data_IF_633638903150
#
_entry.id   IF_633638903150
#
_cell.length_a   1.000
_cell.length_b   1.000
_cell.length_c   1.000
_cell.angle_alpha   90.00
_cell.angle_beta   90.00
_cell.angle_gamma   90.00
#
_symmetry.space_group_name_H-M   'P 1'
#
loop_
_entity.id
_entity.type
_entity.pdbx_description
1 polymer ?
#
# COMPACT_ATOMS: atom_id res chain seq x y z
N UNK A 1 -100.34 -4.69 33.20
CA UNK A 1 -100.80 -3.27 33.32
C UNK A 1 -99.98 -2.74 33.61
N UNK A 2 -99.62 -1.90 32.31
CA UNK A 2 -99.77 -0.52 31.85
C UNK A 2 -98.65 0.34 33.15
N UNK A 3 -98.04 0.96 32.15
CA UNK A 3 -97.50 2.32 31.87
C UNK A 3 -97.92 3.24 32.31
N UNK A 4 -96.96 4.61 32.33
CA UNK A 4 -96.65 5.02 31.19
C UNK A 4 -95.52 6.29 31.27
N UNK A 5 -94.14 5.96 30.62
CA UNK A 5 -93.36 7.14 30.25
C UNK A 5 -93.13 8.57 29.77
N UNK A 6 -92.24 9.08 29.92
CA UNK A 6 -91.89 10.57 29.54
C UNK A 6 -90.31 10.23 28.65
N UNK A 7 -90.98 10.63 27.27
CA UNK A 7 -89.48 10.73 26.55
C UNK A 7 -89.61 12.13 25.83
N UNK A 8 -88.38 12.53 26.27
CA UNK A 8 -88.52 14.26 25.16
C UNK A 8 -88.00 13.95 24.14
N UNK A 9 -88.21 14.76 23.49
CA UNK A 9 -87.90 14.85 21.59
C UNK A 9 -86.63 15.59 21.39
N UNK A 10 -85.38 15.35 21.33
CA UNK A 10 -84.00 15.84 20.88
C UNK A 10 -83.89 15.96 19.25
N UNK A 11 -84.47 17.63 18.67
CA UNK A 11 -84.08 17.95 17.10
C UNK A 11 -82.72 17.68 16.99
N UNK A 12 -81.95 17.70 16.42
CA UNK A 12 -80.60 17.97 16.11
C UNK A 12 -80.79 17.83 15.28
N UNK A 13 -79.91 18.96 13.93
CA UNK A 13 -79.65 19.44 12.98
C UNK A 13 -78.47 18.65 12.56
N UNK A 14 -77.90 18.29 11.76
CA UNK A 14 -76.99 17.72 10.28
C UNK A 14 -76.38 18.57 9.99
N UNK A 15 -75.47 19.11 10.43
CA UNK A 15 -74.35 19.71 8.98
C UNK A 15 -73.29 18.88 8.77
N UNK A 16 -73.53 18.82 7.52
CA UNK A 16 -72.86 17.90 6.33
C UNK A 16 -71.27 19.15 6.33
N UNK A 17 -70.52 18.80 6.38
CA UNK A 17 -68.91 19.05 6.60
C UNK A 17 -68.17 18.21 5.24
N UNK A 18 -68.29 18.61 4.21
CA UNK A 18 -67.65 17.82 3.17
C UNK A 18 -65.92 17.90 3.34
N UNK A 19 -65.00 16.81 4.13
CA UNK A 19 -64.40 17.12 3.62
C UNK A 19 -63.68 16.31 2.41
N UNK A 20 -63.05 17.50 1.74
CA UNK A 20 -62.29 16.92 0.48
C UNK A 20 -61.24 16.36 0.99
N UNK A 21 -60.91 15.11 0.09
CA UNK A 21 -60.00 13.92 0.51
C UNK A 21 -58.84 14.66 0.16
N UNK A 22 -57.70 14.13 0.83
CA UNK A 22 -56.02 14.61 0.09
C UNK A 22 -56.12 14.23 -1.40
N UNK A 23 -55.81 14.95 -2.42
CA UNK A 23 -55.10 14.91 -3.60
C UNK A 23 -54.14 13.52 -3.03
N UNK A 24 -54.16 12.84 -3.99
CA UNK A 24 -53.18 10.87 -4.04
C UNK A 24 -51.85 11.67 -4.84
N UNK A 25 -51.26 12.81 -3.91
CA UNK A 25 -49.75 13.04 -4.71
C UNK A 25 -48.68 11.68 -5.06
N UNK A 26 -48.70 12.21 -5.76
CA UNK A 26 -47.59 11.60 -6.84
C UNK A 26 -46.43 11.14 -5.88
N UNK A 27 -46.54 9.90 -5.93
CA UNK A 27 -44.82 9.50 -4.61
C UNK A 27 -44.31 9.74 -5.78
N UNK A 28 -43.13 10.04 -5.97
CA UNK A 28 -41.67 10.33 -6.28
C UNK A 28 -41.59 8.76 -6.89
N UNK A 29 -41.24 9.10 -8.09
CA UNK A 29 -40.79 7.38 -8.66
C UNK A 29 -39.31 7.20 -7.74
N UNK A 30 -39.57 6.00 -7.17
CA UNK A 30 -38.49 5.75 -6.76
C UNK A 30 -37.52 5.64 -7.95
N UNK A 31 -35.96 6.83 -8.23
CA UNK A 31 -35.02 6.77 -8.85
C UNK A 31 -35.14 5.51 -8.94
N UNK A 32 -35.38 4.59 -10.64
CA UNK A 32 -35.16 3.54 -10.99
C UNK A 32 -33.26 3.49 -11.15
N UNK A 33 -32.27 2.77 -10.16
CA UNK A 33 -31.03 3.03 -10.74
C UNK A 33 -31.12 2.64 -11.50
N UNK A 34 -30.57 2.56 -12.96
CA UNK A 34 -30.50 2.40 -14.07
C UNK A 34 -29.44 1.47 -13.86
N UNK A 35 -29.80 0.29 -14.47
CA UNK A 35 -29.19 -1.66 -14.17
C UNK A 35 -27.80 -1.26 -15.03
N UNK A 36 -26.78 -0.82 -14.02
CA UNK A 36 -25.49 -0.63 -13.92
C UNK A 36 -24.74 -1.39 -15.01
N UNK A 37 -24.18 -1.07 -16.17
CA UNK A 37 -23.77 -2.20 -17.15
C UNK A 37 -22.57 -2.91 -16.66
N UNK A 38 -22.46 -4.48 -17.88
CA UNK A 38 -22.07 -5.26 -17.35
C UNK A 38 -21.06 -5.66 -18.75
N UNK A 39 -20.01 -5.26 -18.59
CA UNK A 39 -19.10 -6.08 -19.46
C UNK A 39 -18.12 -6.97 -19.66
N UNK A 40 -18.05 -8.09 -19.97
CA UNK A 40 -17.27 -9.44 -20.24
C UNK A 40 -16.40 -9.09 -21.49
N UNK A 41 -15.11 -8.89 -21.20
CA UNK A 41 -14.08 -8.82 -23.02
C UNK A 41 -13.68 -10.33 -23.09
N UNK A 42 -14.00 -10.36 -24.24
CA UNK A 42 -13.54 -11.61 -24.71
C UNK A 42 -11.59 -11.79 -24.40
N UNK A 43 -11.32 -12.96 -24.38
CA UNK A 43 -9.78 -13.20 -24.46
C UNK A 43 -9.73 -14.23 -25.67
N UNK A 44 -8.34 -13.71 -26.70
CA UNK A 44 -7.85 -14.48 -27.33
C UNK A 44 -7.66 -15.97 -26.76
N UNK A 45 -7.14 -15.90 -25.53
CA UNK A 45 -6.62 -17.62 -25.10
C UNK A 45 -4.98 -17.68 -25.65
N UNK A 46 -4.76 -16.78 -26.00
CA UNK A 46 -3.53 -16.67 -27.04
C UNK A 46 -2.00 -15.77 -26.14
N UNK A 47 -1.14 -16.33 -25.78
CA UNK A 47 -0.10 -15.04 -24.65
C UNK A 47 0.67 -14.38 -25.94
N UNK A 48 0.69 -14.97 -27.33
CA UNK A 48 1.07 -13.89 -28.73
C UNK A 48 0.38 -12.77 -28.66
N UNK A 49 -0.82 -13.04 -28.64
CA UNK A 49 -1.87 -11.31 -29.01
C UNK A 49 -2.15 -10.75 -28.00
N UNK A 50 -2.72 -9.44 -28.04
CA UNK A 50 -2.86 -8.47 -27.05
C UNK A 50 -4.46 -8.57 -26.51
N UNK A 51 -4.67 -9.12 -25.20
CA UNK A 51 -5.88 -8.86 -25.24
C UNK A 51 -6.37 -7.34 -24.21
N UNK A 52 -5.41 -6.62 -24.42
CA UNK A 52 -5.24 -5.23 -23.46
C UNK A 52 -6.23 -4.60 -24.18
N UNK A 53 -6.06 -4.40 -25.56
CA UNK A 53 -7.41 -3.45 -25.94
C UNK A 53 -9.01 -3.80 -25.87
N UNK A 54 -9.14 -4.94 -25.79
CA UNK A 54 -10.75 -5.25 -25.28
C UNK A 54 -11.25 -5.50 -23.56
N UNK A 55 -10.35 -5.27 -23.21
CA UNK A 55 -9.98 -5.45 -21.54
C UNK A 55 -10.66 -3.46 -21.58
N UNK A 56 -9.79 -2.62 -21.95
CA UNK A 56 -10.17 -1.10 -22.34
C UNK A 56 -11.29 -0.83 -23.01
N UNK A 57 -11.66 -1.64 -24.06
CA UNK A 57 -12.70 -0.94 -24.50
C UNK A 57 -13.89 -1.66 -23.80
N UNK A 58 -13.60 -3.04 -22.80
CA UNK A 58 -15.15 -3.15 -21.94
C UNK A 58 -14.69 -1.54 -20.70
N UNK A 59 -13.96 -1.28 -20.21
CA UNK A 59 -13.68 -0.36 -19.31
C UNK A 59 -13.99 0.99 -19.89
N UNK A 60 -14.01 1.21 -21.24
CA UNK A 60 -14.78 2.40 -21.99
C UNK A 60 -16.14 2.09 -22.00
N UNK A 61 -16.92 1.11 -21.65
CA UNK A 61 -18.13 0.96 -22.62
C UNK A 61 -19.09 1.14 -21.09
N UNK A 62 -18.25 0.13 -20.03
CA UNK A 62 -19.31 -0.43 -19.00
C UNK A 62 -18.80 0.55 -17.32
N UNK A 63 -16.72 1.09 -17.60
CA UNK A 63 -16.69 1.78 -16.43
C UNK A 63 -17.32 2.83 -15.62
N UNK A 64 -18.60 3.50 -16.44
CA UNK A 64 -18.93 4.93 -15.50
C UNK A 64 -20.11 4.13 -14.64
N UNK A 65 -19.71 3.40 -13.84
CA UNK A 65 -20.45 3.08 -12.35
C UNK A 65 -21.08 1.62 -13.10
N UNK A 66 -20.58 0.47 -13.67
CA UNK A 66 -20.78 -0.47 -14.31
C UNK A 66 -19.69 -1.53 -13.93
N UNK A 67 -19.75 -2.62 -13.96
CA UNK A 67 -19.34 -3.43 -13.96
C UNK A 67 -18.35 -4.21 -14.95
N UNK A 68 -16.60 -4.70 -14.70
CA UNK A 68 -15.96 -5.40 -15.74
C UNK A 68 -15.68 -6.39 -15.40
N UNK A 69 -15.97 -7.63 -16.28
CA UNK A 69 -15.39 -9.44 -15.37
C UNK A 69 -15.01 -9.52 -16.08
N UNK A 70 -13.81 -10.50 -15.93
CA UNK A 70 -12.83 -11.23 -16.19
C UNK A 70 -13.19 -12.41 -15.87
N UNK A 71 -13.62 -13.47 -16.37
CA UNK A 71 -14.46 -14.65 -15.50
C UNK A 71 -12.80 -15.73 -15.40
N UNK A 72 -13.06 -16.90 -14.29
CA UNK A 72 -12.61 -17.83 -14.47
C UNK A 72 -11.93 -18.50 -15.04
N UNK A 73 -10.88 -19.54 -15.14
CA UNK A 73 -10.77 -20.22 -15.80
C UNK A 73 -9.96 -19.60 -17.62
N UNK A 74 -9.87 -17.93 -17.83
CA UNK A 74 -9.56 -17.48 -18.70
C UNK A 74 -8.25 -17.10 -18.22
N UNK A 75 -7.31 -16.96 -18.94
CA UNK A 75 -6.05 -16.51 -19.32
C UNK A 75 -5.81 -15.26 -20.58
N UNK A 76 -5.81 -13.92 -19.58
CA UNK A 76 -5.78 -12.53 -20.56
C UNK A 76 -4.32 -12.09 -21.07
N UNK A 77 -3.67 -12.27 -21.78
CA UNK A 77 -2.04 -11.80 -22.31
C UNK A 77 -2.23 -10.15 -22.50
N UNK A 78 -1.74 -9.50 -21.22
CA UNK A 78 -1.65 -8.46 -21.20
C UNK A 78 0.00 -7.95 -21.59
N UNK A 79 0.08 -7.18 -23.05
CA UNK A 79 1.13 -6.72 -23.95
C UNK A 79 1.60 -5.90 -24.48
N UNK A 80 0.37 -5.09 -24.27
CA UNK A 80 0.49 -3.49 -23.55
C UNK A 80 -0.42 -2.91 -22.01
N UNK A 81 0.76 -1.88 -22.19
CA UNK A 81 0.21 -1.27 -20.35
C UNK A 81 -1.88 -0.83 -20.37
N UNK A 82 -1.86 -1.55 -19.50
CA UNK A 82 -3.34 -1.47 -19.65
C UNK A 82 -3.73 -0.10 -18.95
N UNK A 83 -4.39 0.67 -18.91
CA UNK A 83 -4.59 1.66 -18.19
C UNK A 83 -6.16 1.97 -18.02
N UNK A 84 -6.78 2.98 -17.11
CA UNK A 84 -7.84 2.35 -16.92
C UNK A 84 -8.95 3.50 -17.11
N UNK A 85 -8.19 4.33 -18.18
CA UNK A 85 -9.28 5.62 -18.42
C UNK A 85 -10.55 5.07 -18.98
N UNK A 86 -11.97 6.07 -18.50
CA UNK A 86 -12.86 5.78 -18.56
C UNK A 86 -13.43 4.99 -17.03
N UNK A 87 -12.85 4.32 -15.94
CA UNK A 87 -13.40 4.30 -15.14
C UNK A 87 -13.95 5.45 -14.31
N UNK A 88 -14.72 5.35 -13.84
CA UNK A 88 -15.30 6.06 -12.48
C UNK A 88 -16.43 5.61 -11.38
N UNK A 89 -16.42 5.48 -10.43
CA UNK A 89 -16.94 4.55 -10.00
C UNK A 89 -17.02 2.81 -10.06
N UNK A 90 -15.85 2.48 -11.32
CA UNK A 90 -16.13 1.13 -11.54
C UNK A 90 -15.92 -0.12 -10.63
N UNK A 91 -16.38 -1.04 -11.35
CA UNK A 91 -16.49 -2.37 -10.53
C UNK A 91 -15.48 -3.81 -11.26
N UNK A 92 -14.19 -3.80 -11.51
CA UNK A 92 -13.83 -4.43 -12.10
C UNK A 92 -13.25 -5.49 -11.32
N UNK A 93 -13.67 -6.76 -11.92
CA UNK A 93 -13.80 -8.11 -11.20
C UNK A 93 -13.04 -8.96 -12.13
N UNK A 94 -11.38 -9.50 -11.71
CA UNK A 94 -11.03 -10.47 -12.12
C UNK A 94 -10.90 -11.85 -11.29
N UNK A 95 -11.35 -13.25 -12.06
CA UNK A 95 -11.03 -13.88 -11.41
C UNK A 95 -10.30 -14.91 -12.33
N UNK A 96 -9.47 -14.06 -13.14
CA UNK A 96 -8.86 -14.66 -14.04
C UNK A 96 -7.55 -14.69 -14.11
N UNK A 97 -6.63 -15.27 -14.90
CA UNK A 97 -4.98 -15.05 -15.30
C UNK A 97 -4.45 -14.00 -16.09
N UNK A 98 -3.87 -12.60 -15.80
CA UNK A 98 -3.58 -11.87 -16.47
C UNK A 98 -2.14 -11.98 -16.47
N UNK A 99 -1.78 -12.03 -17.84
CA UNK A 99 -0.51 -13.23 -18.48
C UNK A 99 0.64 -11.71 -19.04
N UNK A 100 1.73 -11.15 -18.32
CA UNK A 100 2.10 -9.82 -18.73
C UNK A 100 3.22 -10.48 -19.38
N UNK A 101 3.24 -9.72 -20.98
CA UNK A 101 4.18 -10.47 -21.96
C UNK A 101 5.48 -10.71 -21.22
N UNK A 102 6.88 -11.53 -22.03
CA UNK A 102 8.10 -11.09 -21.25
C UNK A 102 9.10 -9.88 -22.31
N UNK A 103 7.82 -9.13 -23.20
CA UNK A 103 9.18 -7.81 -24.06
C UNK A 103 9.72 -6.83 -23.26
N UNK A 104 10.66 -6.91 -22.24
CA UNK A 104 11.34 -6.15 -22.00
C UNK A 104 11.53 -4.73 -22.18
N UNK A 105 11.98 -5.08 -23.80
CA UNK A 105 12.05 -4.32 -24.81
C UNK A 105 11.03 -2.73 -24.79
N UNK A 106 9.67 -3.45 -24.79
CA UNK A 106 8.68 -2.57 -24.52
C UNK A 106 8.42 -1.90 -23.15
N UNK A 107 8.61 -2.93 -22.25
CA UNK A 107 8.17 -2.77 -20.87
C UNK A 107 9.07 -1.62 -20.16
N UNK A 108 10.11 -1.65 -20.69
CA UNK A 108 11.34 -0.89 -20.36
C UNK A 108 11.12 0.80 -21.17
N UNK A 109 10.09 1.08 -21.64
CA UNK A 109 9.28 2.38 -22.02
C UNK A 109 8.19 2.29 -21.57
N UNK A 110 7.52 1.87 -20.54
CA UNK A 110 6.47 2.44 -19.62
C UNK A 110 6.18 2.57 -18.24
N UNK A 111 5.53 3.16 -17.92
CA UNK A 111 5.55 3.36 -16.43
C UNK A 111 4.93 2.34 -15.58
N UNK A 112 4.00 1.75 -15.94
CA UNK A 112 3.33 0.62 -15.22
C UNK A 112 2.85 -0.65 -16.35
N UNK A 113 2.51 -1.75 -15.83
CA UNK A 113 1.49 -2.39 -16.25
C UNK A 113 0.17 -2.42 -16.58
N UNK A 114 -0.57 -1.55 -15.19
CA UNK A 114 -1.38 -1.52 -14.67
C UNK A 114 -1.24 0.13 -14.69
N UNK A 115 -2.36 0.78 -15.05
CA UNK A 115 -1.95 2.63 -14.50
C UNK A 115 -3.23 2.90 -14.63
N UNK A 116 -3.35 3.43 -13.23
CA UNK A 116 -4.82 4.29 -12.89
C UNK A 116 -4.69 5.11 -12.37
N UNK A 117 -4.36 6.45 -13.42
CA UNK A 117 -4.20 8.07 -13.36
C UNK A 117 -5.47 8.19 -13.18
N UNK A 118 -5.62 9.28 -11.93
CA UNK A 118 -6.46 10.35 -11.59
C UNK A 118 -8.04 9.61 -11.73
N UNK A 119 -8.03 8.51 -11.39
CA UNK A 119 -9.52 7.28 -11.57
C UNK A 119 -10.27 8.18 -9.91
N UNK A 120 -11.43 8.19 -10.17
CA UNK A 120 -12.27 8.91 -9.06
C UNK A 120 -13.41 7.24 -9.01
N UNK A 121 -13.22 6.61 -8.00
CA UNK A 121 -13.87 5.26 -7.18
C UNK A 121 -13.18 4.28 -8.34
N UNK A 122 -12.88 3.09 -7.66
CA UNK A 122 -12.90 2.18 -8.24
C UNK A 122 -12.49 0.59 -7.01
N UNK A 123 -13.35 -0.23 -7.44
CA UNK A 123 -13.76 -1.48 -6.85
C UNK A 123 -12.43 -2.61 -7.78
N UNK A 124 -10.91 -2.36 -7.64
CA UNK A 124 -10.21 -3.48 -8.31
C UNK A 124 -9.87 -5.13 -7.91
N UNK A 125 -10.69 -5.99 -8.18
CA UNK A 125 -10.94 -7.02 -7.02
C UNK A 125 -11.46 -8.50 -7.71
N UNK A 126 -10.69 -9.21 -7.36
CA UNK A 126 -11.06 -10.98 -7.26
C UNK A 126 -11.80 -11.17 -5.87
N UNK A 127 -13.26 -11.30 -6.52
CA UNK A 127 -14.35 -11.59 -5.15
C UNK A 127 -13.85 -13.03 -5.02
N UNK A 128 -13.40 -14.11 -5.56
CA UNK A 128 -13.14 -15.91 -5.13
C UNK A 128 -11.90 -15.82 -4.71
N UNK A 129 -10.86 -14.40 -4.71
CA UNK A 129 -9.22 -14.94 -4.82
C UNK A 129 -8.67 -15.79 -5.31
N UNK A 130 -9.44 -15.81 -6.61
CA UNK A 130 -8.83 -16.88 -7.76
C UNK A 130 -7.91 -16.19 -8.86
N UNK A 131 -8.62 -14.05 -8.95
CA UNK A 131 -7.79 -13.58 -9.60
C UNK A 131 -5.93 -13.22 -9.58
N UNK A 132 -5.01 -13.47 -10.35
CA UNK A 132 -3.71 -13.29 -10.74
C UNK A 132 -3.41 -12.33 -11.75
N UNK A 133 -2.29 -11.61 -10.80
CA UNK A 133 -1.36 -10.79 -11.98
C UNK A 133 -0.51 -10.91 -12.14
N UNK A 134 0.28 -11.67 -13.02
CA UNK A 134 1.36 -12.39 -13.60
C UNK A 134 2.24 -11.61 -14.23
N UNK A 135 2.98 -11.10 -13.68
CA UNK A 135 4.05 -9.34 -14.07
C UNK A 135 5.06 -10.37 -14.92
N UNK A 136 5.40 -11.77 -14.98
CA UNK A 136 6.60 -11.96 -16.22
C UNK A 136 7.62 -11.25 -15.57
N UNK A 137 8.60 -10.91 -14.57
CA UNK A 137 9.15 -10.69 -14.36
C UNK A 137 11.01 -11.35 -14.91
N UNK A 138 10.61 -12.35 -14.68
CA UNK A 138 11.87 -13.20 -14.78
C UNK A 138 13.04 -12.89 -15.74
N UNK A 139 12.83 -12.33 -17.28
CA UNK A 139 13.98 -11.55 -18.09
C UNK A 139 14.31 -10.30 -17.67
N UNK A 140 13.29 -9.72 -16.83
CA UNK A 140 13.56 -7.92 -16.35
C UNK A 140 14.44 -8.39 -15.07
N UNK A 141 14.64 -9.11 -14.23
CA UNK A 141 15.69 -9.56 -13.22
C UNK A 141 17.03 -10.39 -14.19
N UNK A 142 16.94 -10.81 -14.44
CA UNK A 142 18.02 -11.69 -15.87
C UNK A 142 18.78 -10.41 -16.06
N UNK A 143 17.92 -9.49 -17.39
CA UNK A 143 18.51 -8.25 -17.71
C UNK A 143 19.48 -7.03 -16.91
N UNK A 144 18.32 -6.91 -15.66
CA UNK A 144 18.97 -5.96 -14.99
C UNK A 144 20.12 -6.27 -14.49
N UNK A 145 20.57 -7.61 -13.63
CA UNK A 145 21.70 -8.00 -13.23
C UNK A 145 22.90 -7.62 -14.20
N UNK A 146 22.63 -7.99 -15.39
CA UNK A 146 23.90 -7.57 -16.60
C UNK A 146 23.60 -6.10 -16.34
N UNK A 147 22.67 -5.17 -17.02
CA UNK A 147 22.31 -3.77 -17.08
C UNK A 147 21.35 -3.26 -16.33
N UNK A 148 22.27 -2.35 -15.02
CA UNK A 148 21.18 -2.04 -13.94
C UNK A 148 20.73 -0.29 -14.52
N UNK A 149 20.86 0.09 -16.06
CA UNK A 149 20.07 0.80 -16.65
C UNK A 149 18.85 0.41 -17.12
N UNK A 150 18.91 -0.70 -17.21
CA UNK A 150 17.37 -1.37 -17.55
C UNK A 150 16.25 -0.77 -16.88
N UNK A 151 15.19 -0.09 -17.54
CA UNK A 151 13.90 0.36 -17.14
C UNK A 151 12.82 -0.64 -16.69
N UNK A 152 12.43 -0.84 -15.21
CA UNK A 152 10.95 -1.71 -15.39
C UNK A 152 10.06 -0.93 -14.71
N UNK A 153 8.70 -1.60 -15.16
CA UNK A 153 7.43 -1.37 -14.81
C UNK A 153 7.00 -1.61 -13.41
N UNK A 154 6.27 -0.65 -12.89
CA UNK A 154 6.03 -0.88 -11.52
C UNK A 154 4.28 -1.49 -12.21
N UNK A 155 4.10 -2.64 -11.62
CA UNK A 155 2.64 -3.73 -11.96
C UNK A 155 1.75 -2.79 -11.69
N UNK A 156 0.92 -2.14 -10.26
CA UNK A 156 0.10 -1.15 -10.17
C UNK A 156 0.65 0.32 -9.87
N UNK A 157 0.18 0.89 -10.85
CA UNK A 157 0.76 2.61 -10.72
C UNK A 157 -0.36 3.26 -10.57
N UNK A 158 -0.56 3.80 -9.32
CA UNK A 158 -2.06 4.73 -9.28
C UNK A 158 -1.29 6.21 -8.94
N UNK A 159 -1.92 7.24 -9.51
CA UNK A 159 -1.23 8.27 -9.88
C UNK A 159 -2.63 9.44 -9.72
N UNK A 160 -2.61 10.00 -8.42
CA UNK A 160 -3.98 10.82 -8.22
C UNK A 160 -5.21 9.98 -8.34
N UNK A 161 -5.84 10.60 -8.04
CA UNK A 161 -7.43 10.21 -7.94
C UNK A 161 -7.75 9.60 -6.75
N UNK A 162 -8.94 9.28 -6.63
CA UNK A 162 -9.77 9.27 -4.98
C UNK A 162 -10.38 7.47 -4.65
N UNK A 163 -10.46 7.11 -3.93
CA UNK A 163 -11.81 6.07 -3.71
C UNK A 163 -11.22 4.83 -4.08
N UNK A 164 -9.80 4.39 -4.08
CA UNK A 164 -9.59 3.03 -4.95
C UNK A 164 -9.82 2.06 -3.69
N UNK A 165 -10.14 1.06 -4.19
CA UNK A 165 -10.73 -0.33 -3.45
C UNK A 165 -9.48 -1.31 -4.07
N UNK A 166 -8.61 -1.87 -3.66
CA UNK A 166 -8.14 -3.23 -4.69
C UNK A 166 -7.86 -4.14 -3.85
N UNK A 167 -8.53 -5.22 -4.03
CA UNK A 167 -8.73 -6.44 -2.97
C UNK A 167 -8.94 -8.12 -3.75
N UNK A 168 -8.28 -8.78 -2.78
CA UNK A 168 -8.16 -10.39 -3.19
C UNK A 168 -7.79 -10.95 -4.31
N UNK A 169 -6.90 -10.13 -4.68
CA UNK A 169 -6.02 -10.88 -5.68
C UNK A 169 -4.75 -11.42 -5.65
N UNK A 170 -4.35 -11.72 -5.95
CA UNK A 170 -2.48 -12.15 -6.26
C UNK A 170 -1.91 -11.49 -7.39
N UNK A 171 -0.34 -10.77 -7.19
CA UNK A 171 0.38 -10.30 -7.86
C UNK A 171 1.73 -10.92 -7.89
N UNK A 172 1.49 -11.97 -8.68
CA UNK A 172 3.38 -12.60 -9.28
C UNK A 172 4.24 -12.27 -9.76
N UNK A 173 5.48 -12.64 -9.61
CA UNK A 173 6.79 -12.18 -10.38
C UNK A 173 6.80 -10.59 -11.26
N UNK A 174 6.22 -9.54 -10.28
CA UNK A 174 6.61 -8.44 -10.82
C UNK A 174 7.52 -7.48 -11.34
N UNK A 175 7.75 -7.30 -12.84
CA UNK A 175 9.14 -6.62 -12.94
C UNK A 175 10.04 -5.55 -12.31
N UNK A 176 9.53 -5.02 -11.10
CA UNK A 176 10.11 -4.15 -10.58
C UNK A 176 9.21 -3.94 -9.29
N UNK A 177 8.43 -2.61 -8.71
CA UNK A 177 8.03 -2.75 -7.68
C UNK A 177 6.84 -2.97 -7.39
N UNK A 178 5.55 -4.25 -7.25
CA UNK A 178 4.34 -4.27 -6.94
C UNK A 178 3.37 -3.13 -7.15
N UNK A 179 3.13 -2.42 -6.44
CA UNK A 179 1.87 -1.45 -6.13
C UNK A 179 2.77 0.12 -5.94
N UNK A 180 2.63 1.13 -6.42
CA UNK A 180 3.14 2.71 -6.49
C UNK A 180 2.01 2.77 -6.13
N UNK A 181 1.60 3.88 -5.54
CA UNK A 181 0.84 5.91 -5.32
C UNK A 181 1.82 6.50 -5.00
N UNK A 182 0.80 7.82 -5.55
CA UNK A 182 1.41 9.20 -5.47
C UNK A 182 0.10 10.25 -6.49
N UNK A 183 1.07 11.37 -6.46
CA UNK A 183 -0.02 12.11 -7.05
C UNK A 183 -1.16 12.91 -6.80
N UNK A 184 -0.96 13.26 -5.01
CA UNK A 184 -1.92 13.32 -3.91
C UNK A 184 -2.94 12.68 -3.90
N UNK A 185 -2.95 11.27 -4.59
CA UNK A 185 -4.06 10.05 -4.57
C UNK A 185 -4.57 10.08 -2.73
N UNK A 186 -6.13 9.98 -2.63
CA UNK A 186 -6.89 10.49 -1.49
C UNK A 186 -7.85 8.46 -1.36
N UNK A 187 -7.96 8.18 0.01
CA UNK A 187 -8.96 6.98 0.34
C UNK A 187 -8.44 6.08 -0.77
N UNK A 188 -7.22 5.55 -0.67
CA UNK A 188 -6.81 4.16 -1.30
C UNK A 188 -6.76 3.12 -0.33
N UNK A 189 -7.48 1.71 -0.33
CA UNK A 189 -8.03 0.58 0.41
C UNK A 189 -7.31 -0.69 -0.49
N UNK A 190 -6.00 -1.27 -0.03
CA UNK A 190 -5.50 -2.24 -0.33
C UNK A 190 -5.91 -3.62 0.56
N UNK A 191 -6.59 -4.57 0.58
CA UNK A 191 -6.96 -5.48 0.98
C UNK A 191 -6.76 -6.81 0.45
N UNK A 192 -6.60 -7.95 1.75
CA UNK A 192 -6.19 -9.57 1.26
C UNK A 192 -5.58 -9.93 0.46
N UNK A 193 -4.37 -8.86 -0.13
CA UNK A 193 -3.59 -9.56 -1.06
C UNK A 193 -2.23 -10.13 -1.21
N UNK A 194 -1.84 -11.12 -1.92
CA UNK A 194 -1.10 -12.44 -1.77
C UNK A 194 -0.08 -11.29 -2.82
N UNK A 195 1.37 -11.36 -2.66
CA UNK A 195 2.16 -10.38 -3.62
C UNK A 195 3.63 -11.37 -3.64
N UNK A 196 3.87 -11.92 -4.52
CA UNK A 196 5.11 -12.88 -4.30
C UNK A 196 5.85 -12.70 -5.41
N UNK A 197 7.29 -12.65 -5.73
CA UNK A 197 8.30 -13.03 -6.00
C UNK A 197 9.13 -13.64 -6.07
N UNK A 198 9.64 -14.70 -7.20
CA UNK A 198 10.25 -15.79 -7.28
C UNK A 198 11.20 -15.74 -8.78
N UNK A 199 12.58 -16.02 -8.38
CA UNK A 199 13.54 -15.88 -9.14
C UNK A 199 13.46 -17.92 -10.00
N UNK A 200 13.83 -17.96 -10.92
CA UNK A 200 14.39 -19.06 -11.86
C UNK A 200 15.62 -19.34 -11.82
N UNK A 201 16.33 -18.41 -11.44
CA UNK A 201 17.83 -17.77 -12.01
C UNK A 201 18.39 -17.58 -10.47
N UNK A 202 20.13 -17.54 -10.34
CA UNK A 202 20.69 -16.77 -9.62
C UNK A 202 20.27 -15.08 -9.39
N UNK A 203 19.66 -14.78 -10.06
CA UNK A 203 19.46 -13.03 -10.19
C UNK A 203 18.54 -13.08 -9.34
N UNK A 204 18.88 -12.41 -8.31
CA UNK A 204 17.46 -11.53 -7.82
C UNK A 204 16.18 -10.99 -8.27
N UNK A 205 14.92 -10.75 -7.44
CA UNK A 205 14.06 -10.00 -7.84
C UNK A 205 14.45 -8.56 -7.16
N UNK A 206 15.50 -7.84 -7.85
CA UNK A 206 15.69 -6.55 -7.03
C UNK A 206 14.66 -5.62 -7.40
N UNK A 207 14.67 -4.87 -6.51
CA UNK A 207 13.33 -3.97 -6.38
C UNK A 207 11.70 -4.11 -5.78
N UNK A 208 11.94 -5.27 -5.91
CA UNK A 208 10.16 -5.99 -5.87
C UNK A 208 9.49 -5.61 -5.02
N UNK A 209 9.69 -4.25 -4.83
CA UNK A 209 8.77 -3.22 -3.54
C UNK A 209 7.72 -3.71 -3.68
N UNK A 210 7.06 -4.25 -1.99
CA UNK A 210 5.86 -4.32 -2.42
C UNK A 210 4.59 -3.14 -1.96
N UNK A 211 4.79 -2.25 -1.55
CA UNK A 211 4.54 -0.67 -2.05
C UNK A 211 5.32 0.35 -1.29
N UNK A 212 4.99 1.00 -2.41
CA UNK A 212 5.77 2.50 -2.81
C UNK A 212 4.65 3.49 -2.27
N UNK A 213 4.29 3.53 -0.99
CA UNK A 213 3.72 4.74 -0.59
C UNK A 213 3.76 6.43 -0.72
N UNK A 214 4.00 7.35 -2.06
CA UNK A 214 4.63 8.56 -2.26
C UNK A 214 3.20 9.57 -1.44
N UNK A 215 3.67 10.75 -2.49
CA UNK A 215 2.27 11.69 -1.87
C UNK A 215 1.01 11.03 -2.00
N UNK A 216 0.09 11.19 -1.14
CA UNK A 216 -0.79 10.78 -0.86
C UNK A 216 -1.75 10.59 0.54
N UNK A 217 -3.20 10.63 0.76
CA UNK A 217 -3.35 10.57 2.44
C UNK A 217 -4.29 9.54 2.22
N UNK A 218 -4.87 9.11 3.58
CA UNK A 218 -5.94 7.96 4.52
C UNK A 218 -5.88 6.84 3.53
N UNK A 219 -4.64 6.27 3.71
CA UNK A 219 -4.10 5.19 2.80
C UNK A 219 -4.54 3.92 4.17
N UNK A 220 -4.70 2.76 3.78
CA UNK A 220 -5.04 1.74 4.40
C UNK A 220 -4.52 0.24 3.75
N UNK A 221 -3.65 -0.15 4.48
CA UNK A 221 -3.00 -1.39 3.67
C UNK A 221 -3.54 -2.73 4.78
N UNK A 222 -3.84 -3.61 4.18
CA UNK A 222 -4.70 -4.59 5.22
C UNK A 222 -4.91 -5.98 5.36
N UNK A 223 -4.37 -6.91 5.90
CA UNK A 223 -3.94 -8.64 5.97
C UNK A 223 -3.46 -8.45 3.98
N UNK A 224 -2.16 -8.29 4.23
CA UNK A 224 -1.14 -8.21 3.10
C UNK A 224 -0.59 -9.54 3.18
N UNK A 225 0.14 -10.37 2.56
CA UNK A 225 1.39 -11.14 2.53
C UNK A 225 2.48 -11.01 1.28
N UNK A 226 3.58 -10.61 1.48
CA UNK A 226 4.21 -9.95 0.51
C UNK A 226 5.69 -10.96 0.69
N UNK A 227 6.09 -11.42 -0.49
CA UNK A 227 7.52 -12.36 -0.59
C UNK A 227 8.29 -11.21 -1.77
N UNK A 228 9.23 -11.02 -1.33
CA UNK A 228 10.18 -9.64 -2.11
C UNK A 228 11.18 -9.88 -1.30
N UNK A 229 11.87 -8.86 -2.33
CA UNK A 229 13.69 -8.90 -2.47
C UNK A 229 13.96 -7.24 -2.02
N UNK A 230 13.01 -6.35 -1.73
CA UNK A 230 13.43 -5.12 -1.42
C UNK A 230 12.36 -4.42 0.03
N UNK A 231 12.12 -3.55 -0.28
CA UNK A 231 11.61 -2.68 0.77
C UNK A 231 10.14 -3.55 0.91
N UNK A 232 9.34 -3.94 2.33
CA UNK A 232 8.14 -4.52 1.74
C UNK A 232 7.23 -3.76 2.08
N UNK A 233 7.48 -2.80 2.87
CA UNK A 233 6.25 -0.79 2.26
C UNK A 233 7.27 -0.18 2.65
N UNK A 234 7.34 0.71 1.69
CA UNK A 234 8.27 1.69 2.00
C UNK A 234 7.27 3.48 1.54
N UNK A 235 7.09 4.07 2.71
CA UNK A 235 7.07 5.30 3.05
C UNK A 235 7.89 6.56 2.38
N UNK A 236 7.25 6.86 1.33
CA UNK A 236 8.02 7.60 0.41
C UNK A 236 7.59 9.49 1.03
N UNK A 237 8.54 10.15 0.33
CA UNK A 237 7.88 11.38 0.93
C UNK A 237 6.84 12.00 0.37
N UNK A 238 5.91 13.24 0.69
CA UNK A 238 4.29 13.38 0.71
C UNK A 238 2.84 12.48 1.09
N UNK A 239 3.42 11.25 2.01
CA UNK A 239 2.61 10.27 2.19
C UNK A 239 1.94 10.96 3.84
N UNK A 240 0.86 10.80 4.01
CA UNK A 240 0.39 11.40 5.49
C UNK A 240 -0.99 10.58 5.89
N UNK A 241 -1.06 9.91 6.49
CA UNK A 241 -2.71 8.88 7.05
C UNK A 241 -2.69 7.85 6.50
N UNK A 242 -1.54 7.09 6.86
CA UNK A 242 -1.22 5.67 6.59
C UNK A 242 -1.23 4.58 7.77
N UNK A 243 -2.43 3.66 7.52
CA UNK A 243 -2.90 2.87 8.67
C UNK A 243 -1.80 1.15 7.52
N UNK A 244 -1.14 0.69 8.56
CA UNK A 244 -0.74 -0.48 7.93
C UNK A 244 -1.36 -1.61 9.22
N UNK A 245 -2.26 -2.99 8.68
CA UNK A 245 -2.94 -3.72 9.57
C UNK A 245 -3.34 -4.68 9.15
N UNK A 246 -1.92 -5.53 10.07
CA UNK A 246 -1.86 -7.04 9.32
C UNK A 246 -0.85 -7.25 8.27
N UNK A 247 0.31 -7.30 8.02
CA UNK A 247 1.45 -7.57 6.95
C UNK A 247 2.13 -8.47 7.72
N UNK A 248 2.22 -9.77 6.95
CA UNK A 248 3.30 -10.59 6.31
C UNK A 248 4.67 -10.08 5.54
N UNK A 249 5.72 -10.11 6.08
CA UNK A 249 6.44 -9.88 4.83
C UNK A 249 7.84 -11.35 4.83
N UNK A 250 8.55 -10.97 3.64
CA UNK A 250 9.28 -12.27 3.51
C UNK A 250 10.25 -12.17 2.79
N UNK A 251 11.30 -13.27 2.47
CA UNK A 251 11.76 -13.36 1.02
C UNK A 251 12.67 -12.30 0.69
N UNK A 252 13.84 -12.06 1.92
CA UNK A 252 14.90 -11.06 1.98
C UNK A 252 14.49 -9.52 1.79
N UNK A 253 13.11 -9.27 2.06
CA UNK A 253 12.87 -8.28 2.12
C UNK A 253 13.54 -6.86 2.93
N UNK A 254 13.64 -5.80 2.46
CA UNK A 254 13.97 -4.44 3.49
C UNK A 254 13.23 -4.34 4.07
N UNK A 255 12.19 -5.08 4.97
CA UNK A 255 11.33 -4.33 5.78
C UNK A 255 10.09 -3.69 5.78
N UNK A 256 9.80 -2.67 6.63
CA UNK A 256 8.92 -1.74 6.47
C UNK A 256 10.10 -0.42 6.86
N UNK A 257 9.97 0.97 5.78
CA UNK A 257 10.58 1.44 5.65
C UNK A 257 10.13 2.39 5.20
N UNK A 258 10.38 4.16 6.01
CA UNK A 258 10.32 4.84 6.03
C UNK A 258 11.68 4.92 5.48
N UNK A 259 11.05 5.99 4.20
CA UNK A 259 12.21 6.86 3.14
C UNK A 259 12.41 5.82 1.82
N UNK A 260 13.85 6.02 1.15
CA UNK A 260 14.30 7.02 1.22
C UNK A 260 14.12 8.79 1.10
N UNK A 261 14.74 9.27 2.11
CA UNK A 261 14.01 10.73 2.05
C UNK A 261 15.18 12.02 1.84
N UNK A 262 14.81 12.36 1.26
CA UNK A 262 15.80 14.10 1.29
C UNK A 262 16.95 14.04 0.37
N UNK A 263 16.51 13.32 -0.74
CA UNK A 263 17.87 12.72 -2.17
C UNK A 263 18.19 13.71 -2.73
N UNK A 264 17.10 14.75 -3.28
CA UNK A 264 17.08 16.18 -3.53
C UNK A 264 15.99 17.33 -3.21
N UNK A 265 15.17 17.32 -2.67
CA UNK A 265 14.05 17.84 -2.47
C UNK A 265 13.47 17.60 -0.73
N UNK A 266 13.21 18.45 0.16
CA UNK A 266 12.56 18.71 0.98
C UNK A 266 11.06 17.58 1.10
N UNK A 267 11.65 16.39 1.50
CA UNK A 267 10.83 15.78 2.05
C UNK A 267 9.61 14.99 3.51
N UNK A 268 9.01 15.12 3.59
CA UNK A 268 7.81 14.55 4.74
C UNK A 268 6.74 13.39 4.34
N UNK A 269 7.23 12.62 5.63
CA UNK A 269 6.51 11.52 6.08
C UNK A 269 5.57 11.68 7.06
N UNK A 270 4.02 11.49 7.79
CA UNK A 270 3.59 11.99 8.67
C UNK A 270 2.24 11.12 8.82
N UNK A 271 1.87 10.74 10.20
CA UNK A 271 0.80 9.92 10.85
C UNK A 271 0.92 8.92 9.85
N UNK A 272 1.88 8.16 10.35
CA UNK A 272 1.55 6.24 10.07
C UNK A 272 1.61 5.65 11.35
N UNK A 273 1.04 4.43 10.96
CA UNK A 273 0.50 4.02 12.12
C UNK A 273 0.34 2.17 11.54
N UNK A 274 1.41 1.06 11.82
CA UNK A 274 1.44 -0.17 11.89
C UNK A 274 1.08 -0.65 13.03
N UNK A 275 0.01 -2.01 12.59
CA UNK A 275 0.23 -2.52 13.29
C UNK A 275 0.07 -4.31 13.14
N UNK A 276 0.64 -4.81 14.12
CA UNK A 276 -0.03 -6.58 13.95
C UNK A 276 1.12 -6.99 12.20
N UNK A 277 2.53 -6.34 12.71
CA UNK A 277 3.72 -6.60 11.25
C UNK A 277 3.94 -8.18 11.69
N UNK A 278 4.04 -9.15 10.44
CA UNK A 278 5.14 -9.92 10.99
C UNK A 278 5.95 -10.16 10.14
N UNK A 279 7.43 -10.17 10.54
CA UNK A 279 8.97 -9.71 9.58
C UNK A 279 9.79 -11.21 9.56
N UNK A 280 9.82 -11.60 8.18
CA UNK A 280 10.50 -12.95 8.33
C UNK A 280 11.30 -12.80 7.26
N UNK A 281 12.79 -13.09 7.69
CA UNK A 281 14.05 -13.34 7.43
C UNK A 281 13.93 -11.88 6.25
N UNK A 282 14.20 -10.90 6.87
CA UNK A 282 14.56 -9.74 6.45
C UNK A 282 15.76 -8.91 6.90
N UNK A 283 16.54 -7.90 5.60
CA UNK A 283 17.42 -6.89 6.09
C UNK A 283 17.28 -6.66 7.30
N UNK A 284 15.75 -5.76 7.77
CA UNK A 284 15.22 -4.93 8.66
C UNK A 284 13.76 -5.65 8.67
N UNK A 285 13.90 -5.63 10.09
CA UNK A 285 12.08 -5.61 10.35
C UNK A 285 11.23 -4.25 9.78
N UNK A 286 11.90 -2.51 10.59
CA UNK A 286 11.50 -1.51 10.53
C UNK A 286 13.00 -0.84 10.37
N UNK A 287 12.53 0.21 9.67
CA UNK A 287 13.49 1.18 9.45
C UNK A 287 13.07 2.73 9.04
N UNK A 288 14.08 3.34 9.27
CA UNK A 288 14.09 4.82 8.27
C UNK A 288 15.01 5.04 7.59
N UNK A 289 15.58 5.53 6.54
CA UNK A 289 16.30 5.92 5.63
C UNK A 289 16.24 7.25 5.34
N UNK A 290 17.59 8.38 5.75
CA UNK A 290 17.68 9.90 5.41
C UNK A 290 18.85 10.02 4.74
N UNK A 291 19.30 10.60 3.56
CA UNK A 291 20.10 11.18 3.00
C UNK A 291 21.27 11.55 3.63
N UNK A 292 21.96 12.00 4.39
CA UNK A 292 23.12 13.14 4.91
C UNK A 292 22.70 14.38 4.25
N UNK A 293 23.20 15.60 4.82
CA UNK A 293 22.96 16.80 4.35
C UNK A 293 24.06 17.35 3.13
N UNK A 294 23.95 18.60 3.14
CA UNK A 294 25.04 19.32 2.36
C UNK A 294 24.11 19.59 0.70
N UNK A 295 24.84 20.41 0.28
CA UNK A 295 24.23 21.41 -0.79
C UNK A 295 23.16 20.80 -1.87
N UNK A 296 23.54 19.04 -2.19
CA UNK A 296 22.86 18.42 -3.04
C UNK A 296 21.57 17.77 -2.74
N UNK A 297 21.39 17.78 -1.43
CA UNK A 297 20.54 17.02 -0.82
C UNK A 297 19.33 17.63 0.02
N UNK A 298 17.79 17.20 0.31
CA UNK A 298 17.50 18.09 0.66
C UNK A 298 17.02 18.20 2.18
N UNK A 299 15.99 18.12 3.03
CA UNK A 299 15.48 17.79 4.38
C UNK A 299 14.51 17.01 4.73
N UNK A 300 14.57 16.27 5.50
CA UNK A 300 13.68 15.34 5.70
C UNK A 300 12.72 15.43 7.62
N UNK A 301 11.82 15.21 7.52
CA UNK A 301 10.51 15.35 8.22
C UNK A 301 9.92 14.30 8.45
N UNK A 302 10.10 13.70 9.50
CA UNK A 302 8.90 12.41 9.75
C UNK A 302 8.92 12.75 11.08
N UNK A 303 7.36 12.57 11.03
CA UNK A 303 6.57 13.15 12.37
C UNK A 303 5.35 11.47 12.47
N UNK A 304 5.01 11.62 13.60
CA UNK A 304 4.02 10.82 14.28
C UNK A 304 3.94 9.05 13.48
N UNK A 305 4.81 8.70 13.54
CA UNK A 305 5.00 7.36 13.01
C UNK A 305 4.55 6.42 14.11
N UNK A 306 4.30 5.40 14.22
CA UNK A 306 3.89 4.08 15.23
C UNK A 306 3.72 2.84 14.09
N UNK A 307 5.23 2.12 14.81
CA UNK A 307 5.05 0.60 14.70
C UNK A 307 4.64 0.08 15.88
N UNK A 308 3.65 -0.86 16.28
CA UNK A 308 2.94 -1.16 17.53
C UNK A 308 2.46 -3.20 17.05
N UNK A 309 3.12 -3.45 17.44
CA UNK A 309 3.02 -5.21 17.40
C UNK A 309 3.73 -6.00 16.18
N UNK A 310 4.90 -5.73 16.17
CA UNK A 310 6.13 -6.17 15.51
C UNK A 310 6.66 -7.86 16.05
N UNK A 311 6.36 -8.34 14.70
CA UNK A 311 6.94 -9.99 15.34
C UNK A 311 8.40 -10.21 14.72
N UNK A 312 9.61 -10.69 14.79
CA UNK A 312 10.44 -10.39 14.45
C UNK A 312 11.29 -11.58 14.41
N UNK A 313 11.68 -12.05 13.04
CA UNK A 313 11.30 -13.62 12.79
C UNK A 313 12.24 -13.84 11.89
N UNK A 314 14.06 -13.87 12.36
CA UNK A 314 15.24 -14.35 11.53
C UNK A 314 15.58 -12.74 10.95
N UNK A 315 15.08 -11.65 11.24
CA UNK A 315 15.40 -10.31 10.23
C UNK A 315 16.98 -9.88 11.11
N UNK A 316 17.95 -9.13 10.12
CA UNK A 316 18.97 -9.03 10.50
C UNK A 316 19.14 -7.95 11.74
N UNK A 317 18.19 -7.15 11.49
CA UNK A 317 17.84 -6.42 12.51
C UNK A 317 16.67 -5.82 12.66
N UNK A 318 15.93 -5.84 13.77
CA UNK A 318 14.47 -5.26 14.55
C UNK A 318 14.04 -3.84 14.18
N UNK A 319 15.35 -3.00 14.20
CA UNK A 319 14.77 -1.72 14.11
C UNK A 319 15.94 -0.99 13.56
N UNK A 320 15.76 0.17 12.61
CA UNK A 320 17.31 0.44 11.96
C UNK A 320 16.50 2.32 11.61
N UNK A 321 17.48 3.22 12.01
CA UNK A 321 17.54 4.01 11.42
C UNK A 321 19.53 4.59 10.87
N UNK A 322 19.24 5.15 9.84
CA UNK A 322 20.35 5.09 9.13
C UNK A 322 19.93 6.75 8.57
N UNK A 323 21.28 7.63 8.08
CA UNK A 323 21.08 9.15 8.50
C UNK A 323 22.30 9.03 7.34
N UNK A 324 22.46 8.49 6.91
CA UNK A 324 24.12 8.27 5.81
C UNK A 324 23.85 7.86 4.43
N UNK A 325 22.40 7.60 4.77
CA UNK A 325 21.52 6.90 2.70
C UNK A 325 22.42 6.90 1.70
N UNK A 326 22.94 6.44 0.86
CA UNK A 326 23.55 6.78 -0.23
C UNK A 326 24.92 8.00 -0.19
N UNK A 327 25.04 7.63 0.65
CA UNK A 327 26.81 8.69 0.89
C UNK A 327 27.53 7.57 0.16
N UNK A 328 28.95 8.30 0.14
CA UNK A 328 29.79 7.54 -0.28
C UNK A 328 31.18 7.33 0.51
N UNK A 329 30.95 8.42 1.98
CA UNK A 329 31.96 7.72 3.17
C UNK A 329 31.04 7.88 3.90
N UNK A 330 31.87 7.86 5.68
CA UNK A 330 31.10 8.32 6.66
C UNK A 330 31.75 9.52 7.09
N UNK A 331 32.99 9.78 6.57
CA UNK A 331 33.76 11.23 6.68
C UNK A 331 32.56 12.50 6.21
N UNK A 332 32.29 12.23 5.44
CA UNK A 332 30.96 12.71 4.18
C UNK A 332 29.69 13.02 5.55
N UNK A 333 29.28 12.35 5.75
CA UNK A 333 27.65 12.55 6.68
C UNK A 333 28.32 13.01 7.94
N UNK A 334 29.54 12.77 8.69
CA UNK A 334 30.29 13.93 9.47
C UNK A 334 30.32 15.07 9.66
N UNK A 335 30.40 15.39 7.94
CA UNK A 335 30.98 16.54 7.53
C UNK A 335 29.59 17.57 7.35
N UNK A 336 28.67 16.47 6.66
CA UNK A 336 27.35 17.00 5.88
C UNK A 336 26.43 15.71 7.15
N UNK A 337 26.10 15.92 8.18
CA UNK A 337 24.87 15.73 9.02
C UNK A 337 23.57 15.51 8.37
N UNK A 338 22.62 14.76 8.35
CA UNK A 338 21.64 14.67 7.27
C UNK A 338 20.30 16.08 8.22
N UNK A 339 19.75 16.89 7.15
CA UNK A 339 19.38 18.01 7.46
C UNK A 339 17.87 17.00 7.98
N UNK A 340 17.64 16.65 8.99
CA UNK A 340 16.11 16.09 9.18
C UNK A 340 15.64 16.21 10.75
N UNK A 341 14.24 16.05 10.64
CA UNK A 341 13.76 15.62 11.85
C UNK A 341 13.39 14.35 12.20
N UNK A 342 13.09 14.31 13.58
CA UNK A 342 12.51 12.84 13.96
C UNK A 342 11.44 13.47 14.77
N UNK A 343 9.96 13.41 14.86
CA UNK A 343 9.50 13.55 16.15
C UNK A 343 8.12 12.66 16.25
N UNK A 344 8.03 11.83 17.58
CA UNK A 344 7.09 11.28 18.02
C UNK A 344 7.00 10.14 17.22
N UNK A 345 8.22 9.02 17.38
CA UNK A 345 8.33 8.25 16.49
C UNK A 345 8.16 6.97 17.55
N UNK A 346 7.54 5.37 17.26
CA UNK A 346 7.32 4.98 18.40
C UNK A 346 7.46 3.24 17.56
N UNK A 347 8.34 2.66 19.03
CA UNK A 347 8.47 1.44 18.60
C UNK A 347 7.71 0.26 19.72
N UNK A 348 5.84 -0.18 19.73
CA UNK A 348 5.68 -0.64 20.56
C UNK A 348 5.58 -2.08 20.26
N UNK A 349 5.66 -3.07 21.74
CA UNK A 349 5.06 -4.67 21.06
C UNK A 349 6.02 -5.21 20.47
N UNK A 350 7.09 -5.00 20.08
CA UNK A 350 8.03 -5.37 19.55
C UNK A 350 8.51 -7.15 20.09
N UNK A 351 8.42 -8.05 19.73
CA UNK A 351 8.93 -9.34 19.80
C UNK A 351 9.52 -9.91 19.04
N UNK A 352 10.32 -10.93 19.54
CA UNK A 352 10.64 -12.02 18.51
C UNK A 352 11.96 -11.62 18.67
N UNK A 353 13.45 -12.82 17.74
CA UNK A 353 14.36 -13.23 17.31
C UNK A 353 14.99 -12.90 15.93
N UNK A 354 16.15 -12.00 16.11
CA UNK A 354 17.26 -11.49 15.04
C UNK A 354 17.63 -12.87 14.32
N UNK A 355 18.52 -12.69 13.52
CA UNK A 355 19.57 -13.63 13.07
C UNK A 355 20.68 -13.46 13.67
N UNK A 356 21.67 -14.16 13.40
CA UNK A 356 23.14 -14.22 13.60
C UNK A 356 24.13 -13.00 13.34
N UNK A 357 23.58 -12.71 12.11
CA UNK A 357 24.42 -12.11 11.07
C UNK A 357 25.16 -10.66 11.82
N UNK A 358 24.14 -10.54 12.48
CA UNK A 358 24.41 -8.87 13.37
C UNK A 358 24.70 -9.22 15.14
N UNK A 359 24.50 -10.09 15.67
CA UNK A 359 24.58 -10.84 17.01
C UNK A 359 25.63 -10.37 17.84
N UNK A 360 25.26 -9.83 18.55
CA UNK A 360 24.24 -9.67 19.69
C UNK A 360 23.59 -8.49 19.24
N UNK A 361 24.11 -7.60 18.39
CA UNK A 361 23.36 -6.28 17.93
C UNK A 361 21.77 -6.22 17.19
N UNK A 362 20.99 -5.81 17.75
CA UNK A 362 19.07 -6.09 17.63
C UNK A 362 19.22 -4.60 16.89
N UNK A 363 19.43 -4.11 17.29
CA UNK A 363 19.10 -2.38 16.74
C UNK A 363 19.74 -1.65 16.24
N UNK A 364 20.13 -0.82 15.11
CA UNK A 364 21.17 -0.09 14.45
C UNK A 364 20.47 1.39 14.50
N UNK A 365 20.51 2.23 15.73
CA UNK A 365 19.86 3.53 16.13
C UNK A 365 20.61 4.62 15.59
N UNK A 366 21.02 5.18 14.30
CA UNK A 366 21.46 6.00 14.25
C UNK A 366 21.16 7.37 13.88
N UNK A 367 21.11 8.63 14.78
CA UNK A 367 20.15 9.93 15.07
C UNK A 367 21.54 11.10 15.15
N UNK A 368 22.29 11.13 13.93
CA UNK A 368 23.07 11.81 13.69
C UNK A 368 22.26 13.15 12.81
N UNK A 369 21.61 14.05 13.48
CA UNK A 369 20.44 14.66 12.87
C UNK A 369 20.87 16.19 12.86
N UNK A 370 20.58 17.24 12.23
CA UNK A 370 20.35 18.47 12.67
C UNK A 370 19.89 18.94 13.11
N UNK A 371 18.81 18.35 13.09
CA UNK A 371 17.53 18.71 13.77
C UNK A 371 16.81 17.48 14.99
N UNK A 372 15.52 17.38 15.12
CA UNK A 372 15.22 16.31 16.49
C UNK A 372 15.47 14.84 16.00
N UNK A 373 15.89 14.15 16.87
CA UNK A 373 15.44 12.79 16.95
C UNK A 373 14.58 12.29 18.22
N UNK A 374 13.13 12.52 18.64
CA UNK A 374 12.17 11.97 18.90
C UNK A 374 11.72 10.80 19.29
N UNK A 375 12.52 9.56 19.71
CA UNK A 375 12.29 8.46 19.27
C UNK A 375 11.52 7.75 20.84
N UNK A 376 10.75 6.85 20.87
CA UNK A 376 10.20 6.21 21.97
C UNK A 376 10.06 4.59 22.03
N UNK A 377 9.96 4.03 22.77
CA UNK A 377 10.42 2.51 23.04
C UNK A 377 9.66 2.10 24.01
N UNK A 378 8.90 0.79 23.67
CA UNK A 378 8.22 0.53 25.24
C UNK A 378 7.84 -1.04 24.93
N UNK A 379 8.12 -1.85 25.50
CA UNK A 379 7.34 -3.26 25.34
C UNK A 379 8.63 -3.76 24.24
N UNK A 380 9.45 -3.75 24.43
CA UNK A 380 10.47 -4.28 23.45
C UNK A 380 11.55 -5.28 23.87
N UNK A 381 11.09 -6.26 23.03
CA UNK A 381 11.41 -7.60 23.77
C UNK A 381 11.75 -8.91 22.63
N UNK A 382 12.79 -8.38 22.10
CA UNK A 382 13.72 -8.38 20.23
C UNK A 382 14.97 -8.99 21.15
N UNK A 383 15.71 -10.23 20.73
CA UNK A 383 16.84 -10.88 21.02
C UNK A 383 17.56 -11.49 19.98
N UNK A 384 18.94 -11.33 20.28
CA UNK A 384 19.33 -12.16 19.20
C UNK A 384 19.28 -13.78 19.53
N UNK A 385 19.81 -14.66 19.14
CA UNK A 385 20.15 -16.19 18.99
C UNK A 385 20.78 -16.52 20.44
N UNK A 386 21.51 -15.93 20.86
CA UNK A 386 22.65 -15.69 21.79
C UNK A 386 21.98 -15.41 23.27
N UNK A 387 20.89 -14.55 23.05
CA UNK A 387 19.83 -14.19 24.67
C UNK A 387 20.24 -13.20 25.06
N UNK A 388 21.38 -12.61 24.47
CA UNK A 388 21.31 -11.40 25.11
C UNK A 388 21.69 -9.95 23.85
N UNK A 389 20.70 -8.73 23.82
CA UNK A 389 20.22 -7.91 22.79
C UNK A 389 21.34 -6.77 23.17
N UNK A 390 21.81 -6.31 22.25
CA UNK A 390 22.55 -5.03 22.37
C UNK A 390 22.05 -4.11 21.18
N UNK A 391 22.10 -2.91 21.52
CA UNK A 391 20.94 -2.13 20.88
C UNK A 391 21.95 -0.95 20.26
N UNK A 392 22.72 -0.81 19.17
CA UNK A 392 23.15 0.15 19.27
C UNK A 392 22.69 1.58 18.39
N UNK A 393 23.30 2.75 19.09
CA UNK A 393 22.74 4.49 19.52
C UNK A 393 23.78 5.21 18.82
N UNK A 394 23.26 6.10 18.27
CA UNK A 394 23.84 7.69 18.33
C UNK A 394 23.28 8.49 18.14
N UNK A 395 23.38 9.35 18.95
CA UNK A 395 22.82 10.71 19.07
C UNK A 395 21.11 10.68 19.74
N UNK A 396 20.74 10.04 20.07
CA UNK A 396 19.50 8.94 21.01
C UNK A 396 18.87 9.40 22.38
N UNK A 397 18.19 9.64 22.94
CA UNK A 397 17.77 10.49 24.13
C UNK A 397 17.86 9.13 25.19
N UNK A 398 18.28 9.19 26.32
CA UNK A 398 18.10 8.56 27.21
C UNK A 398 16.47 8.27 27.57
N UNK A 399 16.14 9.05 27.24
CA UNK A 399 14.41 8.95 27.56
C UNK A 399 13.55 8.15 26.73
N UNK A 400 14.65 7.39 25.81
CA UNK A 400 13.99 7.05 24.56
C UNK A 400 13.33 5.64 24.73
N UNK A 401 13.44 4.87 26.00
CA UNK A 401 13.20 3.63 26.52
C UNK A 401 13.57 2.30 26.55
N UNK A 402 15.25 2.87 25.52
CA UNK A 402 15.71 1.36 25.35
C UNK A 402 17.63 2.01 25.57
N UNK A 403 17.83 0.14 26.26
CA UNK A 403 19.17 0.69 26.77
C UNK A 403 20.03 0.91 25.09
N UNK A 404 21.32 1.51 25.20
CA UNK A 404 22.04 1.79 24.15
C UNK A 404 23.47 1.64 24.76
N UNK A 405 24.07 0.67 23.40
CA UNK A 405 25.74 0.95 23.37
C UNK A 405 25.76 1.70 22.33
N UNK A 406 27.24 2.42 22.27
CA UNK A 406 27.91 3.48 21.62
C UNK A 406 27.98 2.37 20.02
N UNK A 407 27.88 3.33 18.68
CA UNK A 407 28.95 2.68 17.58
C UNK A 407 27.71 2.23 16.79
N UNK A 408 26.08 3.02 16.82
CA UNK A 408 25.52 2.99 15.88
C UNK A 408 26.12 3.95 14.67
N UNK A 409 25.54 3.49 12.95
CA UNK A 409 26.20 3.84 12.16
C UNK A 409 25.45 3.28 11.00
N UNK A 410 25.11 4.78 9.95
CA UNK A 410 24.27 4.74 9.01
C UNK A 410 24.34 4.18 7.38
#
# INVERSE_FOLDING_TARGET
MLSSSVKLLLITFAATSAFAAPADGLVPDRVAHAKRATCTPASLGDTSQDDTPAIKAAITSCGNGGTIILPAGKTYSIRTMLDFTGCTNCDFQFEALLKVSSDTTYWATQEAIILMKNINGAKFRSLTGTGVIDGNGQNAYDIFAADSSLKRPTVLNVIGGSNLVASGFRIKNPPNVFINQKGAATNMNYASLTMDAASKSTNLPKNTDGFDVGESTYTTIKDVKITNYDDCIAFKGGCNYVTVDGVTCSGASHGLSVGSLGKTNADTVQNVYVTGAIMNDCTKAVGIKLYNGGSSHGSSTVSNVTYDGVTVNGCEYAAQIQTCYGATSDADCAANPASASLTGIYFKNFKGTTNSKYAPVVSNLNCELTGSCDIHFSDYAVNPPSGTATNLCNGVSSSAGITCSSGASG
#
